data_IF_536343976971
#
_entry.id   IF_536343976971
#
_cell.length_a   1.000
_cell.length_b   1.000
_cell.length_c   1.000
_cell.angle_alpha   90.00
_cell.angle_beta   90.00
_cell.angle_gamma   90.00
#
_symmetry.space_group_name_H-M   'P 1'
#
loop_
_entity.id
_entity.type
_entity.pdbx_description
1 polymer ?
#
# COMPACT_ATOMS: atom_id res chain seq x y z
N UNK A 1 -44.23 14.15 29.76
CA UNK A 1 -43.78 13.69 28.43
C UNK A 1 -42.75 13.16 27.76
N UNK A 2 -43.04 12.03 27.23
CA UNK A 2 -42.32 10.25 27.02
C UNK A 2 -41.03 10.74 26.07
N UNK A 3 -39.44 10.70 26.83
CA UNK A 3 -38.78 10.85 25.41
C UNK A 3 -38.53 9.69 23.64
N UNK A 4 -39.97 9.47 23.61
CA UNK A 4 -40.11 8.78 22.18
C UNK A 4 -40.52 8.81 21.07
N UNK A 5 -41.32 10.40 21.29
CA UNK A 5 -41.74 11.25 19.95
C UNK A 5 -41.07 12.00 18.76
N UNK A 6 -39.39 12.01 18.86
CA UNK A 6 -38.57 12.18 17.81
C UNK A 6 -38.42 11.44 17.00
N UNK A 7 -38.51 9.92 17.10
CA UNK A 7 -37.36 9.57 15.96
C UNK A 7 -37.33 9.57 14.54
N UNK A 8 -37.33 10.51 14.00
CA UNK A 8 -36.69 10.54 12.57
C UNK A 8 -36.45 8.97 11.75
N UNK A 9 -37.21 8.93 10.51
CA UNK A 9 -36.74 7.57 9.54
C UNK A 9 -35.16 8.13 9.29
N UNK A 10 -34.57 7.09 8.83
CA UNK A 10 -33.12 7.00 8.38
C UNK A 10 -33.03 7.77 6.97
N UNK A 11 -34.19 7.27 6.13
CA UNK A 11 -33.89 7.91 4.87
C UNK A 11 -34.36 9.66 5.40
N UNK A 12 -35.18 9.90 6.08
CA UNK A 12 -35.04 11.81 6.58
C UNK A 12 -34.12 11.89 6.93
N UNK A 13 -33.75 11.36 8.38
CA UNK A 13 -31.90 11.55 8.74
C UNK A 13 -31.33 12.04 7.88
N UNK A 14 -31.06 11.06 6.66
CA UNK A 14 -30.09 11.35 5.85
C UNK A 14 -30.18 12.26 4.78
N UNK A 15 -31.45 12.96 4.12
CA UNK A 15 -32.28 14.16 3.38
C UNK A 15 -31.76 15.38 4.37
N UNK A 16 -32.28 15.70 5.54
CA UNK A 16 -31.80 16.79 6.75
C UNK A 16 -30.36 16.64 6.02
N UNK A 17 -29.63 15.56 6.78
CA UNK A 17 -28.04 15.86 6.94
C UNK A 17 -27.53 16.29 5.40
N UNK A 18 -28.03 15.60 4.18
CA UNK A 18 -27.49 16.59 3.15
C UNK A 18 -27.76 17.78 3.05
N UNK A 19 -28.98 18.55 3.44
CA UNK A 19 -29.20 20.05 3.86
C UNK A 19 -28.14 20.85 4.09
N UNK A 20 -27.70 20.71 4.74
CA UNK A 20 -26.98 21.25 5.85
C UNK A 20 -25.21 20.69 4.93
N UNK A 21 -25.39 20.18 4.12
CA UNK A 21 -23.88 20.28 3.49
C UNK A 21 -24.17 21.12 1.88
N UNK A 22 -23.26 22.28 2.21
CA UNK A 22 -23.04 22.76 0.73
C UNK A 22 -23.09 22.27 -0.64
N UNK A 23 -23.95 22.05 -1.60
CA UNK A 23 -23.63 21.13 -2.84
C UNK A 23 -22.32 21.45 -3.74
N UNK A 24 -21.91 22.57 -3.33
CA UNK A 24 -20.82 23.21 -4.22
C UNK A 24 -19.69 22.90 -3.43
N UNK A 25 -19.34 21.30 -2.23
CA UNK A 25 -18.37 20.61 -1.58
C UNK A 25 -17.06 20.66 -2.65
N UNK A 26 -15.72 20.51 -2.07
CA UNK A 26 -14.95 19.83 -3.25
C UNK A 26 -15.21 18.25 -3.78
N UNK A 27 -14.58 17.87 -4.78
CA UNK A 27 -15.25 16.98 -5.53
C UNK A 27 -14.73 15.26 -4.94
N UNK A 28 -13.95 15.40 -4.21
CA UNK A 28 -13.83 14.46 -2.82
C UNK A 28 -14.83 13.91 -2.40
N UNK A 29 -15.40 15.13 -1.43
CA UNK A 29 -16.51 15.29 -0.84
C UNK A 29 -17.55 14.90 -1.30
N UNK A 30 -17.82 15.68 -2.19
CA UNK A 30 -18.92 15.28 -3.41
C UNK A 30 -18.68 13.84 -3.82
N UNK A 31 -18.02 12.94 -3.98
CA UNK A 31 -17.94 11.26 -4.27
C UNK A 31 -18.13 10.98 -2.93
N UNK A 32 -17.63 11.08 -1.77
CA UNK A 32 -17.51 10.09 -0.90
C UNK A 32 -19.38 10.10 -0.64
N UNK A 33 -20.05 11.53 -0.76
CA UNK A 33 -21.15 11.76 -0.63
C UNK A 33 -22.24 10.28 -1.43
N UNK A 34 -21.79 10.62 -2.48
CA UNK A 34 -22.19 9.87 -3.48
C UNK A 34 -21.81 8.18 -2.97
N UNK A 35 -20.87 7.95 -3.00
CA UNK A 35 -20.02 6.49 -2.08
C UNK A 35 -20.75 6.13 -1.00
N UNK A 36 -21.25 7.20 -0.16
CA UNK A 36 -22.14 6.83 1.25
C UNK A 36 -23.60 6.67 1.38
N UNK A 37 -24.33 7.39 0.20
CA UNK A 37 -25.62 6.45 0.09
C UNK A 37 -25.47 6.10 -0.77
N UNK A 38 -25.13 5.41 -1.84
CA UNK A 38 -25.49 4.06 -2.82
C UNK A 38 -24.77 3.11 -1.60
N UNK A 39 -23.96 3.36 -1.07
CA UNK A 39 -23.91 1.80 0.45
C UNK A 39 -25.44 1.23 1.33
N UNK A 40 -25.91 2.38 1.54
CA UNK A 40 -26.55 2.63 2.32
C UNK A 40 -28.08 2.25 1.56
N UNK A 41 -28.51 2.76 0.68
CA UNK A 41 -29.81 2.59 0.12
C UNK A 41 -29.79 2.00 -1.32
N UNK A 42 -28.49 1.85 -1.99
CA UNK A 42 -28.33 1.37 -3.07
C UNK A 42 -28.43 2.49 -4.31
N UNK A 43 -29.48 1.74 -5.44
CA UNK A 43 -29.90 3.10 -6.24
C UNK A 43 -30.62 3.59 -5.74
N UNK A 44 -31.54 3.46 -4.97
CA UNK A 44 -32.59 4.54 -5.20
C UNK A 44 -31.61 6.22 -4.26
N UNK A 45 -30.35 5.61 -3.99
CA UNK A 45 -29.50 6.97 -3.27
C UNK A 45 -29.49 7.66 -4.14
N UNK A 46 -29.19 7.19 -5.50
CA UNK A 46 -28.95 8.23 -6.81
C UNK A 46 -29.92 9.78 -6.89
N UNK A 47 -30.84 9.28 -6.78
CA UNK A 47 -32.23 10.69 -6.92
C UNK A 47 -31.99 11.55 -5.37
N UNK A 48 -31.79 11.31 -4.36
CA UNK A 48 -31.25 12.31 -3.16
C UNK A 48 -29.87 12.84 -3.69
N UNK A 49 -28.85 11.73 -4.27
CA UNK A 49 -27.99 12.72 -4.78
C UNK A 49 -27.82 13.40 -5.69
N UNK A 50 -28.44 13.02 -6.36
CA UNK A 50 -29.57 14.47 -7.47
C UNK A 50 -29.56 15.58 -6.95
N UNK A 51 -30.85 15.38 -5.98
CA UNK A 51 -31.58 16.54 -5.91
C UNK A 51 -30.66 17.37 -5.04
N UNK A 52 -29.95 17.08 -3.94
CA UNK A 52 -28.83 17.69 -2.91
C UNK A 52 -27.80 18.39 -4.07
N UNK A 53 -27.12 17.64 -5.25
CA UNK A 53 -25.96 18.28 -5.76
C UNK A 53 -26.81 19.48 -7.02
N UNK A 54 -27.78 18.70 -7.22
CA UNK A 54 -28.46 19.86 -8.32
C UNK A 54 -28.41 21.75 -7.75
N UNK A 55 -28.50 21.73 -6.42
CA UNK A 55 -28.47 23.11 -5.98
C UNK A 55 -26.95 23.74 -5.72
N UNK A 56 -26.09 23.66 -6.34
CA UNK A 56 -24.84 22.97 -6.57
C UNK A 56 -24.26 24.33 -8.34
N UNK A 57 -23.58 25.32 -7.78
CA UNK A 57 -23.44 25.93 -9.33
C UNK A 57 -22.62 25.22 -10.21
N UNK A 58 -21.95 23.88 -9.73
CA UNK A 58 -21.10 23.73 -10.47
C UNK A 58 -21.83 21.93 -11.33
N UNK A 59 -23.25 21.90 -10.82
CA UNK A 59 -23.99 20.41 -11.08
C UNK A 59 -23.50 19.89 -13.06
N UNK A 60 -23.01 18.84 -13.17
CA UNK A 60 -23.71 18.71 -14.27
C UNK A 60 -24.14 17.03 -14.21
N UNK A 61 -25.57 16.73 -14.77
CA UNK A 61 -26.45 15.33 -14.40
C UNK A 61 -25.41 14.23 -15.43
N UNK A 62 -24.42 14.68 -16.53
CA UNK A 62 -23.86 13.03 -16.99
C UNK A 62 -22.95 12.87 -16.03
N UNK A 63 -22.45 13.76 -15.70
CA UNK A 63 -20.79 13.48 -14.87
C UNK A 63 -21.42 13.25 -13.53
N UNK A 64 -22.53 13.42 -12.34
CA UNK A 64 -23.32 12.95 -11.34
C UNK A 64 -23.39 11.71 -11.72
N UNK A 65 -24.05 11.24 -12.65
CA UNK A 65 -24.24 9.95 -13.50
C UNK A 65 -22.86 8.90 -13.37
N UNK A 66 -22.29 8.93 -14.35
CA UNK A 66 -20.72 8.63 -14.09
C UNK A 66 -19.99 8.37 -12.94
N UNK A 67 -20.19 9.55 -11.77
CA UNK A 67 -19.93 9.33 -10.90
C UNK A 67 -20.61 7.95 -9.74
N UNK A 68 -21.80 8.33 -10.17
CA UNK A 68 -22.34 7.33 -9.63
C UNK A 68 -22.16 5.64 -9.75
N UNK A 69 -22.29 5.47 -11.19
CA UNK A 69 -21.99 4.13 -11.66
C UNK A 69 -20.42 4.05 -10.81
N UNK A 70 -19.73 4.84 -11.04
CA UNK A 70 -18.06 4.31 -10.72
C UNK A 70 -18.02 4.17 -9.21
N UNK A 71 -18.86 4.46 -8.23
CA UNK A 71 -18.91 4.07 -6.69
C UNK A 71 -19.01 2.16 -6.71
N UNK A 72 -18.29 2.17 -6.25
CA UNK A 72 -17.90 0.71 -5.45
C UNK A 72 -18.62 0.56 -3.57
N UNK A 73 -20.35 0.15 -3.56
CA UNK A 73 -20.86 -0.36 -2.40
C UNK A 73 -19.53 -0.91 -1.23
N UNK A 74 -19.40 -0.17 -0.36
CA UNK A 74 -19.26 -0.88 1.17
C UNK A 74 -18.08 -0.65 1.17
N UNK A 75 -17.23 -0.01 0.47
CA UNK A 75 -16.14 0.86 1.08
C UNK A 75 -16.40 2.16 1.96
N UNK A 76 -17.43 3.12 1.55
CA UNK A 76 -17.68 4.09 2.39
C UNK A 76 -19.45 3.97 2.86
N UNK A 77 -19.07 3.97 4.39
CA UNK A 77 -20.37 4.03 4.68
C UNK A 77 -20.89 5.04 5.15
N UNK A 78 -22.45 5.27 5.40
CA UNK A 78 -23.82 6.34 5.44
C UNK A 78 -22.89 7.40 6.83
N UNK A 79 -21.62 6.87 7.64
CA UNK A 79 -21.15 7.35 9.16
C UNK A 79 -20.53 8.25 8.11
N UNK A 80 -19.58 8.37 6.92
CA UNK A 80 -19.03 9.44 6.23
C UNK A 80 -20.22 10.52 6.12
N UNK A 81 -20.77 10.30 5.21
CA UNK A 81 -21.87 11.54 5.22
C UNK A 81 -22.41 12.55 6.62
N UNK A 82 -22.50 11.49 7.79
CA UNK A 82 -22.76 12.64 8.97
C UNK A 82 -22.00 13.18 9.56
N UNK A 83 -20.83 12.49 9.09
CA UNK A 83 -19.56 13.10 9.95
C UNK A 83 -19.17 14.54 8.56
N UNK A 84 -19.05 14.56 7.66
CA UNK A 84 -18.84 15.70 7.01
C UNK A 84 -20.63 16.45 7.48
N UNK A 85 -21.63 16.37 7.25
CA UNK A 85 -22.94 16.58 7.94
C UNK A 85 -22.69 17.62 8.89
N UNK A 86 -22.16 16.91 9.81
CA UNK A 86 -21.37 17.80 11.29
C UNK A 86 -20.49 19.11 11.34
N UNK A 87 -19.54 18.95 10.19
CA UNK A 87 -18.70 19.99 10.31
C UNK A 87 -19.33 21.44 9.90
N UNK A 88 -20.91 20.95 9.20
CA UNK A 88 -21.80 22.29 8.37
C UNK A 88 -23.02 22.40 9.71
N UNK A 89 -22.58 22.05 10.74
CA UNK A 89 -23.94 21.83 11.55
C UNK A 89 -24.91 21.00 12.25
N UNK A 90 -24.77 19.69 11.36
CA UNK A 90 -25.92 18.62 11.84
C UNK A 90 -25.61 18.54 13.18
N UNK A 91 -26.88 18.43 13.83
CA UNK A 91 -27.10 17.71 15.12
C UNK A 91 -27.43 16.52 14.99
N UNK A 92 -26.80 15.18 15.87
CA UNK A 92 -26.76 14.07 15.61
C UNK A 92 -27.50 13.74 16.54
N UNK A 93 -27.88 14.29 17.91
CA UNK A 93 -28.56 13.97 18.81
C UNK A 93 -30.40 14.09 18.71
N UNK A 94 -30.31 15.65 17.82
CA UNK A 94 -31.52 16.21 17.80
C UNK A 94 -32.47 15.26 16.26
N UNK A 95 -31.26 14.77 15.82
CA UNK A 95 -31.80 13.74 14.74
C UNK A 95 -31.27 12.35 14.78
N UNK A 96 -31.79 12.23 15.85
CA UNK A 96 -31.35 10.68 16.28
C UNK A 96 -32.36 9.17 15.53
N UNK A 97 -31.99 7.96 15.07
CA UNK A 97 -33.18 7.44 14.14
C UNK A 97 -33.83 6.94 14.93
N UNK A 98 -34.78 6.32 14.19
CA UNK A 98 -35.70 5.32 15.15
C UNK A 98 -34.76 3.91 14.69
N UNK A 99 -34.95 3.20 16.47
CA UNK A 99 -34.25 2.47 16.72
C UNK A 99 -34.85 1.13 15.52
N UNK A 100 -33.70 0.18 14.39
CA UNK A 100 -34.08 -0.66 13.63
C UNK A 100 -35.10 -1.33 14.48
N UNK A 101 -35.96 -1.86 13.64
CA UNK A 101 -36.38 -3.17 14.27
C UNK A 101 -35.36 -4.56 14.50
N UNK A 102 -35.83 -5.64 15.51
CA UNK A 102 -34.70 -6.76 15.67
C UNK A 102 -34.47 -7.02 14.46
N UNK A 103 -35.53 -7.54 13.90
CA UNK A 103 -36.24 -8.51 12.44
C UNK A 103 -34.87 -7.73 11.90
N UNK A 104 -35.06 -6.31 11.34
CA UNK A 104 -34.52 -5.89 10.51
C UNK A 104 -32.95 -5.22 10.80
N UNK A 105 -32.34 -5.80 12.01
CA UNK A 105 -31.11 -5.28 12.04
C UNK A 105 -30.57 -6.83 11.79
N UNK A 106 -31.18 -7.93 12.43
CA UNK A 106 -30.75 -9.41 12.21
C UNK A 106 -30.71 -9.78 10.51
N UNK A 107 -31.58 -9.22 9.82
CA UNK A 107 -31.31 -9.06 7.85
C UNK A 107 -30.43 -8.27 7.60
N UNK A 108 -30.00 -7.07 8.05
CA UNK A 108 -28.98 -6.20 7.78
C UNK A 108 -27.27 -7.28 8.20
N UNK A 109 -27.83 -8.31 9.46
CA UNK A 109 -26.58 -8.29 9.97
C UNK A 109 -26.25 -9.81 9.00
N UNK A 110 -27.00 -10.68 8.72
CA UNK A 110 -27.42 -11.78 7.70
C UNK A 110 -26.72 -11.52 6.06
N UNK A 111 -27.01 -10.57 5.46
CA UNK A 111 -26.91 -9.81 4.68
C UNK A 111 -25.32 -9.02 4.50
N UNK A 112 -24.69 -8.66 5.49
CA UNK A 112 -23.47 -8.39 5.87
C UNK A 112 -22.38 -9.53 6.01
N UNK A 113 -22.54 -10.39 6.37
CA UNK A 113 -22.10 -12.13 6.80
C UNK A 113 -22.17 -12.81 5.45
N UNK A 114 -23.32 -12.98 4.71
CA UNK A 114 -23.41 -12.85 3.54
C UNK A 114 -22.30 -12.73 1.96
N UNK A 115 -22.30 -11.57 2.42
CA UNK A 115 -21.56 -10.71 1.42
C UNK A 115 -20.12 -11.08 1.61
N UNK A 116 -19.48 -10.90 3.29
CA UNK A 116 -18.34 -11.10 3.08
C UNK A 116 -17.71 -12.56 3.33
N UNK A 117 -18.73 -13.37 3.25
CA UNK A 117 -18.81 -14.73 3.27
C UNK A 117 -18.53 -15.03 1.50
N UNK A 118 -19.52 -14.59 0.69
CA UNK A 118 -19.36 -15.02 -0.86
C UNK A 118 -17.88 -13.89 -1.73
N UNK A 119 -17.96 -12.47 -0.87
CA UNK A 119 -16.59 -11.63 -1.39
C UNK A 119 -15.25 -12.97 -0.88
N UNK A 120 -15.18 -13.24 0.32
CA UNK A 120 -13.88 -14.37 0.87
C UNK A 120 -13.69 -16.07 -0.54
N UNK A 121 -15.10 -16.37 -0.56
CA UNK A 121 -15.24 -17.35 -1.10
C UNK A 121 -14.79 -16.96 -2.79
N UNK A 122 -15.12 -16.01 -3.53
CA UNK A 122 -14.73 -15.76 -4.63
C UNK A 122 -13.46 -14.94 -4.45
N UNK A 123 -12.75 -14.62 -3.53
CA UNK A 123 -11.17 -14.36 -3.49
C UNK A 123 -10.66 -15.20 -3.70
N UNK A 124 -11.08 -16.79 -2.89
CA UNK A 124 -10.52 -18.03 -2.86
C UNK A 124 -10.41 -18.67 -4.24
N UNK A 125 -11.71 -18.48 -5.02
CA UNK A 125 -11.74 -18.93 -6.51
C UNK A 125 -10.42 -18.56 -6.96
N UNK A 126 -10.60 -16.94 -7.01
CA UNK A 126 -9.72 -16.23 -8.17
C UNK A 126 -8.09 -16.73 -7.64
N UNK A 127 -7.94 -16.74 -5.82
CA UNK A 127 -6.40 -17.23 -5.84
C UNK A 127 -6.22 -18.86 -6.38
N UNK A 128 -6.69 -19.50 -6.37
CA UNK A 128 -6.79 -21.02 -6.88
C UNK A 128 -6.58 -20.78 -8.26
N UNK A 129 -7.53 -20.50 -8.95
CA UNK A 129 -7.48 -20.36 -10.26
C UNK A 129 -6.19 -19.73 -11.05
N UNK A 130 -5.81 -18.61 -10.54
CA UNK A 130 -4.77 -17.45 -10.75
C UNK A 130 -3.03 -19.09 -10.44
N UNK A 131 -3.48 -19.78 -9.22
CA UNK A 131 -1.90 -20.33 -8.91
C UNK A 131 -2.12 -21.27 -10.54
N UNK A 132 -3.35 -21.34 -10.47
CA UNK A 132 -3.32 -22.99 -11.74
C UNK A 132 -2.90 -22.49 -12.44
N UNK A 133 -3.11 -21.18 -13.09
CA UNK A 133 -2.71 -20.53 -14.80
C UNK A 133 -1.26 -20.64 -14.54
N UNK A 134 -0.61 -19.93 -13.24
CA UNK A 134 0.81 -19.74 -12.84
C UNK A 134 1.55 -20.99 -13.42
N UNK A 135 0.77 -22.43 -12.47
CA UNK A 135 1.50 -23.25 -12.74
C UNK A 135 1.77 -24.18 -14.37
N UNK A 136 0.28 -23.54 -15.03
CA UNK A 136 0.41 -24.27 -16.53
C UNK A 136 1.23 -23.56 -17.14
N UNK A 137 1.34 -22.00 -17.12
CA UNK A 137 2.44 -21.52 -17.71
C UNK A 137 4.25 -21.37 -17.01
N UNK A 138 4.65 -22.17 -16.03
CA UNK A 138 5.36 -22.09 -15.88
C UNK A 138 5.76 -23.41 -16.08
N UNK A 139 4.97 -24.46 -15.90
CA UNK A 139 5.45 -25.61 -16.79
C UNK A 139 5.55 -25.68 -18.78
N UNK A 140 5.10 -24.50 -19.27
CA UNK A 140 4.87 -24.37 -20.99
C UNK A 140 6.38 -23.43 -20.87
N UNK A 141 6.91 -22.71 -20.12
CA UNK A 141 7.56 -21.67 -20.20
C UNK A 141 9.06 -22.54 -20.79
N UNK A 142 10.55 -22.21 -21.24
CA UNK A 142 11.62 -23.04 -20.87
C UNK A 142 12.44 -22.28 -19.75
N UNK A 143 13.43 -22.34 -19.68
CA UNK A 143 14.50 -21.57 -19.13
C UNK A 143 15.18 -20.39 -19.84
N UNK A 144 15.27 -19.58 -19.07
CA UNK A 144 15.66 -17.60 -19.35
C UNK A 144 16.73 -18.24 -19.89
N UNK A 145 17.36 -17.50 -21.37
CA UNK A 145 18.55 -17.64 -22.24
C UNK A 145 19.26 -16.61 -21.72
N UNK A 146 20.21 -16.05 -21.38
CA UNK A 146 21.14 -15.04 -21.42
C UNK A 146 20.51 -14.13 -22.53
N UNK A 147 20.93 -14.39 -23.74
CA UNK A 147 20.17 -13.61 -24.92
C UNK A 147 19.20 -12.98 -25.15
N UNK A 148 18.23 -13.21 -24.05
CA UNK A 148 17.03 -12.54 -23.82
C UNK A 148 17.32 -10.94 -23.86
N UNK A 149 16.89 -10.21 -24.58
CA UNK A 149 16.87 -8.61 -24.86
C UNK A 149 16.85 -7.48 -23.35
N UNK A 150 16.04 -8.11 -22.19
CA UNK A 150 15.60 -7.58 -21.18
C UNK A 150 16.87 -7.89 -20.24
N UNK A 151 17.24 -8.77 -20.36
CA UNK A 151 18.61 -9.61 -19.56
C UNK A 151 19.75 -8.96 -19.88
N UNK A 152 20.14 -9.05 -21.44
CA UNK A 152 21.33 -8.29 -22.14
C UNK A 152 21.66 -6.96 -21.63
N UNK A 153 20.30 -5.92 -22.09
CA UNK A 153 20.20 -4.30 -21.50
C UNK A 153 20.53 -3.98 -19.99
N UNK A 154 19.62 -5.37 -19.24
CA UNK A 154 20.27 -5.34 -17.69
C UNK A 154 21.71 -5.65 -17.38
N UNK A 155 22.43 -5.97 -18.20
CA UNK A 155 23.36 -6.40 -17.90
C UNK A 155 24.11 -7.45 -17.27
N UNK A 156 22.81 -8.81 -16.87
CA UNK A 156 22.75 -9.65 -15.77
C UNK A 156 22.24 -11.21 -16.21
N UNK A 157 22.81 -12.50 -15.85
CA UNK A 157 22.23 -13.52 -16.37
C UNK A 157 21.11 -14.01 -16.17
N UNK A 158 21.05 -15.25 -16.84
CA UNK A 158 19.72 -15.68 -16.25
C UNK A 158 19.72 -16.87 -15.29
N UNK A 159 19.28 -17.00 -14.22
CA UNK A 159 19.25 -17.98 -13.47
C UNK A 159 18.08 -19.13 -13.55
N UNK A 160 18.62 -20.46 -13.09
CA UNK A 160 17.59 -21.53 -12.97
C UNK A 160 15.83 -20.96 -12.63
N UNK A 161 15.92 -20.13 -11.72
CA UNK A 161 14.79 -19.19 -11.25
C UNK A 161 14.18 -18.96 -11.91
N UNK A 162 14.46 -18.90 -12.93
CA UNK A 162 13.87 -17.44 -14.08
C UNK A 162 13.62 -18.29 -15.62
N UNK A 163 12.25 -18.68 -16.21
CA UNK A 163 12.00 -18.95 -17.44
C UNK A 163 11.39 -17.90 -18.20
N UNK A 164 11.32 -18.37 -19.71
CA UNK A 164 10.76 -17.33 -21.04
C UNK A 164 9.85 -18.17 -21.25
N UNK A 165 8.91 -17.19 -22.00
CA UNK A 165 7.43 -17.59 -23.02
C UNK A 165 7.65 -16.62 -23.73
N UNK A 166 7.04 -17.22 -25.01
CA UNK A 166 6.52 -16.19 -26.09
C UNK A 166 5.50 -15.31 -25.74
N UNK A 167 4.68 -14.12 -25.76
CA UNK A 167 4.08 -13.38 -25.31
C UNK A 167 2.62 -13.78 -25.78
N UNK A 168 2.30 -14.42 -27.05
CA UNK A 168 1.18 -14.96 -27.50
C UNK A 168 0.76 -16.25 -27.23
N UNK A 169 1.79 -17.10 -26.89
CA UNK A 169 1.83 -18.30 -25.25
C UNK A 169 0.86 -17.95 -24.44
N UNK A 170 1.93 -17.30 -23.90
CA UNK A 170 1.14 -16.43 -22.50
C UNK A 170 0.04 -15.99 -22.42
N UNK A 171 -0.24 -15.43 -23.86
CA UNK A 171 -2.15 -15.01 -23.65
C UNK A 171 -2.99 -15.88 -24.10
N UNK A 172 -2.13 -16.77 -24.72
CA UNK A 172 -3.26 -18.43 -24.66
C UNK A 172 -3.79 -18.92 -23.43
N UNK A 173 -2.23 -19.05 -22.61
CA UNK A 173 -2.29 -20.08 -21.41
C UNK A 173 -3.25 -19.53 -20.43
N UNK A 174 -3.18 -17.81 -20.29
CA UNK A 174 -3.69 -16.98 -19.33
C UNK A 174 -5.16 -16.70 -19.94
N UNK A 175 -5.65 -17.20 -20.92
CA UNK A 175 -7.09 -16.73 -21.19
C UNK A 175 -7.32 -14.64 -21.11
N UNK A 176 -6.06 -14.41 -21.15
CA UNK A 176 -6.28 -12.65 -21.67
C UNK A 176 -5.13 -12.24 -22.03
N UNK A 177 -4.69 -10.83 -22.26
CA UNK A 177 -3.18 -10.40 -23.04
C UNK A 177 -2.69 -9.57 -21.60
N UNK A 178 -1.53 -10.19 -21.24
CA UNK A 178 -1.33 -9.19 -19.94
C UNK A 178 -0.42 -8.26 -20.94
N UNK A 179 -0.83 -7.06 -19.08
CA UNK A 179 -0.41 -5.46 -20.24
C UNK A 179 0.40 -4.86 -19.08
N UNK A 180 1.37 -4.31 -19.48
CA UNK A 180 1.58 -2.62 -18.55
C UNK A 180 1.45 -1.35 -18.69
N UNK A 181 0.40 -0.67 -18.05
CA UNK A 181 -0.14 1.03 -18.39
C UNK A 181 -0.95 0.70 -19.79
N UNK A 182 -1.45 -0.26 -19.86
CA UNK A 182 -2.22 -0.10 -20.75
C UNK A 182 -1.84 -1.30 -22.39
N UNK A 183 -0.78 -1.07 -22.35
CA UNK A 183 -0.12 -1.83 -23.57
C UNK A 183 0.29 -3.18 -23.23
N UNK A 184 0.15 -3.95 -24.10
CA UNK A 184 0.18 -5.20 -23.99
C UNK A 184 1.84 -5.91 -23.79
N UNK A 185 2.25 -6.58 -23.28
CA UNK A 185 3.69 -7.49 -23.12
C UNK A 185 3.76 -8.16 -24.34
N UNK A 186 4.99 -7.81 -25.39
CA UNK A 186 5.38 -8.08 -26.63
C UNK A 186 6.87 -9.15 -26.67
N UNK A 187 6.56 -10.16 -27.13
CA UNK A 187 8.09 -11.07 -27.74
C UNK A 187 8.01 -11.79 -26.55
N UNK A 188 9.61 -11.87 -26.55
CA UNK A 188 9.92 -12.99 -25.81
C UNK A 188 9.57 -12.57 -23.76
N UNK A 189 8.83 -13.22 -23.09
CA UNK A 189 8.55 -12.46 -21.90
C UNK A 189 9.07 -13.66 -20.50
N UNK A 190 9.99 -13.17 -19.81
CA UNK A 190 10.21 -14.30 -18.86
C UNK A 190 9.28 -13.88 -17.58
N UNK A 191 9.32 -14.93 -17.06
CA UNK A 191 8.66 -15.34 -16.16
C UNK A 191 9.68 -15.70 -14.68
N UNK A 192 9.23 -14.97 -13.58
CA UNK A 192 9.78 -15.06 -12.33
C UNK A 192 8.68 -15.72 -11.42
N UNK A 193 8.45 -16.40 -10.59
CA UNK A 193 7.64 -17.69 -10.07
C UNK A 193 7.78 -16.28 -9.45
N UNK A 194 6.13 -15.71 -8.46
CA UNK A 194 6.17 -15.82 -7.28
C UNK A 194 5.72 -16.85 -6.06
N UNK A 195 6.16 -16.86 -4.84
CA UNK A 195 6.22 -17.57 -4.18
C UNK A 195 5.52 -17.50 -2.69
N UNK A 196 4.64 -17.66 -2.17
CA UNK A 196 4.16 -17.42 -0.60
C UNK A 196 4.34 -18.89 -0.02
N UNK A 197 4.94 -18.66 1.62
CA UNK A 197 5.43 -20.19 1.89
C UNK A 197 5.71 -21.28 0.99
N UNK A 198 7.02 -21.21 0.13
CA UNK A 198 7.34 -22.13 -0.90
C UNK A 198 6.38 -22.32 -1.56
N UNK A 199 5.14 -21.86 -1.76
CA UNK A 199 4.27 -22.22 -2.76
C UNK A 199 3.75 -20.74 -3.75
N UNK A 200 4.45 -21.79 -4.90
CA UNK A 200 3.67 -21.38 -6.34
C UNK A 200 2.06 -20.37 -6.12
N UNK A 201 2.20 -18.66 -5.82
CA UNK A 201 0.88 -18.35 -6.27
C UNK A 201 0.38 -17.23 -7.36
N UNK A 202 1.36 -17.08 -7.99
CA UNK A 202 1.15 -16.07 -9.01
C UNK A 202 3.09 -15.99 -10.21
N UNK A 203 2.63 -15.07 -11.04
CA UNK A 203 3.85 -14.90 -11.86
C UNK A 203 3.92 -13.11 -11.86
N UNK A 204 5.26 -13.09 -11.92
CA UNK A 204 6.15 -11.56 -12.25
C UNK A 204 6.30 -11.74 -14.14
N UNK A 205 6.03 -11.20 -14.78
CA UNK A 205 6.18 -11.28 -16.36
C UNK A 205 6.55 -9.89 -16.80
N UNK A 206 7.88 -9.76 -17.39
CA UNK A 206 8.81 -9.23 -18.00
C UNK A 206 9.29 -9.36 -19.30
N UNK A 207 8.54 -7.99 -20.76
CA UNK A 207 8.63 -8.75 -21.29
C UNK A 207 10.01 -7.69 -22.12
N UNK A 208 10.93 -8.06 -23.14
CA UNK A 208 11.93 -7.71 -23.99
C UNK A 208 12.33 -6.25 -23.82
N UNK A 209 11.14 -4.83 -23.55
CA UNK A 209 11.08 -3.96 -23.33
C UNK A 209 11.10 -3.48 -22.06
N UNK A 210 10.92 -4.44 -21.41
CA UNK A 210 10.83 -4.24 -19.35
C UNK A 210 9.90 -3.84 -19.07
N UNK A 211 8.68 -3.78 -19.98
CA UNK A 211 7.37 -3.71 -19.09
C UNK A 211 7.04 -4.89 -18.51
N UNK A 212 6.44 -4.56 -17.29
CA UNK A 212 6.10 -5.67 -16.17
C UNK A 212 4.37 -5.83 -16.20
N UNK A 213 3.92 -7.21 -16.21
CA UNK A 213 3.15 -7.27 -15.60
C UNK A 213 2.97 -8.25 -14.44
N UNK A 214 2.19 -8.71 -14.22
CA UNK A 214 1.41 -9.63 -13.07
C UNK A 214 0.55 -10.36 -13.48
N UNK A 215 0.87 -11.41 -13.21
CA UNK A 215 -0.54 -12.78 -13.45
C UNK A 215 -2.18 -12.22 -12.70
N UNK A 216 -2.92 -11.53 -13.19
CA UNK A 216 -4.49 -11.48 -12.80
C UNK A 216 -4.96 -12.79 -11.85
N UNK A 217 -5.08 -11.59 -10.55
CA UNK A 217 -5.75 -12.79 -9.29
C UNK A 217 -5.09 -13.51 -8.16
N UNK A 218 -3.58 -13.73 -8.84
CA UNK A 218 -2.97 -14.14 -7.80
C UNK A 218 -2.47 -13.49 -6.55
N UNK A 219 -2.20 -13.66 -5.69
CA UNK A 219 -1.65 -13.25 -4.03
C UNK A 219 -0.26 -12.96 -4.59
N UNK A 220 -0.33 -11.67 -4.01
CA UNK A 220 1.33 -10.99 -4.22
C UNK A 220 2.05 -10.23 -2.86
N UNK A 221 0.46 -10.49 -2.02
CA UNK A 221 1.12 -9.85 -0.10
C UNK A 221 2.19 -11.47 0.23
N UNK A 222 3.54 -10.29 0.53
CA UNK A 222 4.39 -11.31 1.23
C UNK A 222 4.92 -12.13 0.44
N UNK A 223 4.32 -12.13 -0.59
CA UNK A 223 5.12 -13.19 -1.85
C UNK A 223 6.63 -12.58 -2.49
N UNK A 224 7.33 -13.22 -2.90
CA UNK A 224 9.02 -12.93 -3.59
C UNK A 224 8.96 -13.92 -4.40
N UNK A 225 9.94 -13.25 -5.24
CA UNK A 225 11.10 -13.98 -6.42
C UNK A 225 12.08 -14.60 -5.70
N UNK A 226 12.72 -15.09 -5.86
CA UNK A 226 13.99 -15.79 -5.34
C UNK A 226 15.27 -15.92 -6.26
N UNK A 227 15.90 -15.36 -6.55
CA UNK A 227 17.30 -15.43 -7.83
C UNK A 227 17.61 -16.64 -7.62
N UNK A 228 18.12 -17.56 -6.29
CA UNK A 228 18.42 -19.12 -6.13
C UNK A 228 17.71 -19.64 -5.22
N UNK A 229 17.09 -20.93 -4.93
CA UNK A 229 16.67 -21.89 -3.54
C UNK A 229 16.95 -21.04 -2.37
N UNK A 230 16.67 -20.56 -1.04
CA UNK A 230 16.83 -20.27 -0.34
C UNK A 230 17.41 -21.43 0.81
N UNK A 231 17.99 -21.96 1.03
CA UNK A 231 18.49 -22.94 1.88
C UNK A 231 17.74 -23.04 3.69
N UNK A 232 17.73 -23.38 4.01
CA UNK A 232 16.70 -24.11 5.48
C UNK A 232 17.90 -23.38 6.36
N UNK A 233 19.35 -23.19 6.03
CA UNK A 233 20.44 -22.60 6.93
C UNK A 233 21.19 -21.69 6.19
N UNK A 234 20.56 -20.49 6.12
CA UNK A 234 21.26 -18.87 5.35
C UNK A 234 21.54 -18.07 6.11
N UNK A 235 22.63 -17.53 5.89
CA UNK A 235 23.71 -16.53 6.89
C UNK A 235 22.76 -15.31 6.98
N UNK A 236 22.79 -15.03 5.15
CA UNK A 236 22.20 -13.44 4.93
C UNK A 236 20.75 -13.74 3.85
N UNK A 237 20.03 -12.60 3.94
CA UNK A 237 18.83 -12.49 2.97
C UNK A 237 18.63 -11.16 2.33
N UNK A 238 19.23 -10.64 1.29
CA UNK A 238 18.64 -9.40 0.70
C UNK A 238 17.46 -9.68 -0.20
N UNK A 239 16.74 -8.31 0.56
CA UNK A 239 15.47 -8.32 0.08
C UNK A 239 15.99 -7.03 -1.00
N UNK A 240 15.33 -6.96 -1.95
CA UNK A 240 15.16 -5.95 -3.10
C UNK A 240 13.42 -5.67 -3.74
N UNK A 241 13.40 -4.64 -4.39
CA UNK A 241 12.08 -4.62 -5.25
C UNK A 241 12.08 -5.14 -6.63
N UNK A 242 13.41 -5.37 -8.07
CA UNK A 242 13.31 -5.73 -9.21
C UNK A 242 13.91 -6.95 -9.24
N UNK A 243 13.39 -7.48 -10.17
CA UNK A 243 14.40 -8.77 -10.45
C UNK A 243 15.74 -8.92 -11.05
N UNK A 244 15.39 -7.20 -11.43
CA UNK A 244 17.11 -7.06 -12.48
C UNK A 244 18.02 -6.96 -11.57
N UNK A 245 17.91 -6.41 -9.97
CA UNK A 245 18.39 -5.57 -9.01
C UNK A 245 18.66 -6.95 -7.88
N UNK A 246 17.72 -8.00 -7.99
CA UNK A 246 18.24 -9.09 -7.05
C UNK A 246 19.06 -9.84 -7.94
N UNK A 247 19.22 -9.79 -9.49
CA UNK A 247 20.51 -10.69 -10.23
C UNK A 247 21.26 -10.10 -10.25
N UNK A 248 21.83 -8.63 -10.09
CA UNK A 248 22.63 -7.93 -10.03
C UNK A 248 23.52 -8.02 -8.85
N UNK A 249 22.75 -8.28 -7.63
CA UNK A 249 23.44 -8.78 -6.10
C UNK A 249 24.06 -9.78 -6.12
N UNK A 250 23.10 -10.94 -6.76
CA UNK A 250 23.55 -11.78 -6.19
C UNK A 250 24.65 -12.37 -7.27
N UNK A 251 25.08 -12.22 -8.96
CA UNK A 251 25.84 -11.93 -8.81
C UNK A 251 27.20 -11.43 -9.03
N UNK A 252 27.30 -10.30 -8.10
CA UNK A 252 27.99 -9.37 -7.45
C UNK A 252 28.67 -10.25 -6.20
N UNK A 253 27.45 -10.66 -5.44
CA UNK A 253 28.00 -11.00 -3.80
C UNK A 253 27.72 -12.71 -3.59
N UNK A 254 27.37 -13.27 -4.56
CA UNK A 254 26.55 -14.70 -4.25
C UNK A 254 25.42 -14.84 -3.00
N UNK A 255 25.11 -13.36 -2.70
CA UNK A 255 23.91 -13.73 -1.42
C UNK A 255 22.41 -13.88 -2.11
N UNK A 256 21.64 -15.11 -1.27
CA UNK A 256 20.49 -15.17 -1.15
C UNK A 256 19.81 -13.94 -1.31
N UNK A 257 19.46 -13.80 -2.75
CA UNK A 257 18.51 -12.44 -2.82
C UNK A 257 17.48 -12.49 -3.49
N UNK A 258 15.99 -12.02 -2.48
CA UNK A 258 14.68 -12.17 -3.54
C UNK A 258 14.05 -10.36 -3.78
N UNK A 259 13.18 -11.16 -4.70
CA UNK A 259 12.89 -9.39 -5.03
C UNK A 259 11.01 -9.31 -4.80
N UNK A 260 10.92 -8.18 -3.90
CA UNK A 260 9.36 -8.47 -3.68
C UNK A 260 8.70 -7.54 -4.36
N UNK A 261 8.93 -7.50 -5.67
CA UNK A 261 7.91 -7.24 -7.40
C UNK A 261 7.00 -5.45 -7.26
N UNK A 262 7.25 -4.51 -5.84
CA UNK A 262 7.05 -3.50 -5.73
C UNK A 262 7.75 -3.14 -4.17
N UNK A 263 8.27 -1.76 -4.26
CA UNK A 263 8.29 -1.16 -3.04
C UNK A 263 7.19 -1.57 -1.69
N UNK A 264 5.61 -1.53 -2.01
CA UNK A 264 4.80 -1.63 -1.46
C UNK A 264 4.72 -3.11 -0.61
N UNK A 265 5.35 -4.02 -1.18
CA UNK A 265 5.58 -5.54 -0.81
C UNK A 265 6.73 -5.74 0.10
N UNK A 266 7.78 -4.84 -0.09
CA UNK A 266 9.31 -4.98 0.70
C UNK A 266 9.06 -5.08 2.41
N UNK A 267 8.00 -4.73 2.96
CA UNK A 267 7.55 -4.64 4.44
C UNK A 267 7.56 -6.21 4.84
N UNK A 268 6.40 -6.41 3.32
CA UNK A 268 5.26 -7.71 3.63
C UNK A 268 6.70 -8.97 3.58
N UNK A 269 7.57 -8.92 2.66
CA UNK A 269 8.41 -9.86 2.22
C UNK A 269 9.71 -10.10 3.49
N UNK A 270 9.94 -8.76 4.31
CA UNK A 270 10.90 -8.51 5.03
C UNK A 270 10.24 -9.50 6.26
N UNK A 271 8.82 -9.17 7.17
CA UNK A 271 8.37 -10.06 7.90
C UNK A 271 8.41 -11.32 7.34
N UNK A 272 7.54 -12.03 6.66
CA UNK A 272 7.89 -13.48 5.93
C UNK A 272 9.19 -13.58 5.88
N UNK A 273 10.01 -13.05 5.44
CA UNK A 273 11.50 -13.58 5.61
C UNK A 273 12.07 -13.62 6.65
N UNK A 274 11.59 -13.32 7.88
CA UNK A 274 12.27 -12.93 9.26
C UNK A 274 11.26 -14.30 10.02
N UNK A 275 10.51 -14.35 9.41
CA UNK A 275 9.62 -15.70 10.51
C UNK A 275 10.19 -16.83 9.65
N UNK A 276 10.78 -16.89 8.54
CA UNK A 276 10.82 -18.33 8.05
C UNK A 276 12.58 -18.50 8.32
N UNK A 277 13.12 -17.37 8.33
CA UNK A 277 14.79 -17.77 8.53
C UNK A 277 15.20 -16.45 9.89
N UNK A 278 14.56 -16.82 11.21
CA UNK A 278 14.58 -16.31 12.30
C UNK A 278 16.28 -15.68 12.67
N UNK A 279 17.40 -16.97 12.38
CA UNK A 279 18.67 -16.86 12.59
C UNK A 279 19.49 -15.96 11.07
N UNK A 280 18.94 -15.37 9.99
CA UNK A 280 19.58 -15.05 8.91
C UNK A 280 19.43 -13.72 9.52
N UNK A 281 20.73 -12.77 9.10
CA UNK A 281 20.94 -11.14 8.74
C UNK A 281 20.06 -11.20 7.02
N UNK A 282 19.40 -10.52 7.89
CA UNK A 282 18.10 -9.85 6.66
C UNK A 282 18.51 -7.99 6.44
N UNK A 283 18.89 -7.55 4.76
CA UNK A 283 19.29 -6.50 4.25
C UNK A 283 18.17 -6.62 3.38
N UNK A 284 18.22 -5.30 3.74
CA UNK A 284 16.82 -4.42 2.43
C UNK A 284 17.76 -3.15 1.17
N UNK A 285 17.80 -3.75 0.20
CA UNK A 285 18.75 -3.12 -0.56
C UNK A 285 17.73 -2.35 -1.62
N UNK A 286 17.52 -0.75 -1.22
CA UNK A 286 16.65 -0.11 -1.72
C UNK A 286 17.39 1.02 -2.74
N UNK A 287 16.67 1.40 -3.08
CA UNK A 287 16.79 2.67 -4.63
C UNK A 287 17.17 3.91 -3.44
N UNK A 288 18.32 4.38 -4.22
CA UNK A 288 18.39 6.13 -4.04
C UNK A 288 17.25 7.04 -4.27
N UNK A 289 16.60 8.14 -3.96
CA UNK A 289 15.75 8.65 -4.20
C UNK A 289 14.29 8.60 -3.84
N UNK A 290 13.80 8.62 -5.20
CA UNK A 290 11.73 8.28 -4.65
C UNK A 290 11.68 7.24 -4.28
N UNK A 291 11.89 6.29 -4.65
CA UNK A 291 12.44 4.82 -3.81
C UNK A 291 12.26 4.30 -1.94
N UNK A 292 13.65 5.04 -1.83
CA UNK A 292 14.16 5.01 -0.39
C UNK A 292 13.34 5.43 0.74
N UNK A 293 11.74 5.95 0.53
CA UNK A 293 11.23 6.33 1.78
C UNK A 293 10.69 4.68 2.01
N UNK A 294 10.03 4.07 1.37
CA UNK A 294 9.68 2.83 1.37
C UNK A 294 10.60 1.93 2.07
N UNK A 295 11.49 1.82 1.52
CA UNK A 295 12.67 0.95 1.91
C UNK A 295 12.90 1.41 3.32
N UNK A 296 13.56 2.55 3.59
CA UNK A 296 13.58 2.89 5.22
C UNK A 296 12.33 2.63 6.28
N UNK A 297 11.06 2.49 5.84
CA UNK A 297 10.42 2.18 6.74
C UNK A 297 9.99 0.68 6.53
N UNK A 298 10.24 0.04 5.66
CA UNK A 298 10.27 -1.42 6.61
C UNK A 298 11.65 -1.90 6.88
N UNK A 299 12.45 -1.17 6.65
CA UNK A 299 13.74 -1.82 7.68
C UNK A 299 13.56 -1.28 8.88
N UNK A 300 13.20 -0.14 8.98
CA UNK A 300 12.92 0.60 10.49
C UNK A 300 12.40 -0.15 11.16
N UNK A 301 11.11 -0.34 11.04
CA UNK A 301 9.47 -1.33 11.35
C UNK A 301 10.38 -2.59 11.75
N UNK A 302 11.24 -2.88 10.98
CA UNK A 302 11.76 -4.70 11.04
C UNK A 302 12.92 -4.74 11.95
N UNK A 303 13.36 -3.89 12.20
CA UNK A 303 14.65 -3.63 12.85
C UNK A 303 16.44 -4.09 12.19
N UNK A 304 16.08 -4.54 10.61
CA UNK A 304 16.77 -5.05 9.60
C UNK A 304 17.79 -3.87 9.58
N UNK A 305 19.19 -4.52 8.60
CA UNK A 305 20.08 -3.73 7.66
C UNK A 305 19.41 -3.08 6.03
N UNK A 306 19.87 -1.92 5.96
CA UNK A 306 19.47 -1.26 4.86
C UNK A 306 20.78 -1.08 4.32
N UNK A 307 20.97 -1.63 2.67
CA UNK A 307 22.25 -1.16 1.74
C UNK A 307 21.49 0.01 0.60
N UNK A 308 21.99 0.90 0.31
CA UNK A 308 21.60 2.00 -0.71
C UNK A 308 22.60 1.67 -1.92
N UNK A 309 22.65 2.19 -2.81
CA UNK A 309 23.90 2.19 -3.60
C UNK A 309 24.35 3.25 -4.09
N UNK A 310 25.60 3.47 -3.96
CA UNK A 310 26.81 4.55 -3.74
C UNK A 310 27.09 5.21 -5.20
N UNK A 311 27.07 5.77 -6.03
CA UNK A 311 27.45 6.04 -7.17
C UNK A 311 28.21 7.21 -6.90
N UNK A 312 29.01 7.37 -6.18
CA UNK A 312 29.47 8.71 -5.99
C UNK A 312 28.95 9.86 -6.36
N UNK A 313 30.32 11.12 -6.37
CA UNK A 313 29.49 12.48 -6.98
C UNK A 313 29.15 12.55 -8.06
N UNK A 314 29.36 11.88 -9.12
CA UNK A 314 29.06 11.92 -10.47
C UNK A 314 28.15 11.23 -11.39
N UNK A 315 26.79 10.96 -10.46
CA UNK A 315 25.81 10.10 -10.13
C UNK A 315 24.82 10.87 -10.97
N UNK A 316 24.24 10.03 -11.88
CA UNK A 316 23.08 10.78 -13.12
C UNK A 316 21.46 10.19 -12.46
N UNK A 317 20.82 11.21 -12.84
CA UNK A 317 19.60 11.12 -12.24
C UNK A 317 18.74 10.08 -12.44
N UNK A 318 19.14 9.40 -13.29
CA UNK A 318 18.70 8.29 -14.15
C UNK A 318 18.70 6.82 -13.52
N UNK A 319 20.33 7.15 -12.51
CA UNK A 319 20.51 5.82 -11.75
C UNK A 319 20.20 5.70 -10.22
N UNK A 320 19.33 4.81 -10.01
CA UNK A 320 18.49 5.03 -8.96
C UNK A 320 18.89 3.20 -8.07
N UNK A 321 19.32 2.46 -8.50
CA UNK A 321 18.86 1.05 -8.25
C UNK A 321 20.71 0.24 -8.35
N UNK A 322 20.61 -0.36 -7.73
CA UNK A 322 21.76 -1.62 -7.86
C UNK A 322 22.27 -2.23 -9.12
N UNK A 323 21.34 -2.31 -9.70
CA UNK A 323 21.62 -2.86 -11.02
C UNK A 323 22.30 -1.55 -11.82
N UNK A 324 21.72 -0.50 -11.85
CA UNK A 324 21.96 0.15 -12.78
C UNK A 324 23.92 0.59 -11.50
N UNK A 325 23.77 0.62 -10.82
CA UNK A 325 25.19 0.67 -9.54
C UNK A 325 26.32 -0.42 -10.28
N UNK A 326 25.56 -1.45 -10.78
CA UNK A 326 26.78 -2.72 -11.27
C UNK A 326 26.44 -2.43 -12.33
N UNK A 327 26.11 -1.77 -13.19
CA UNK A 327 26.30 -1.05 -14.70
C UNK A 327 27.39 -0.20 -14.73
N UNK A 328 27.41 0.60 -13.85
CA UNK A 328 27.87 2.42 -13.60
C UNK A 328 29.43 1.70 -13.46
N UNK A 329 29.00 0.88 -12.01
CA UNK A 329 30.70 0.84 -11.23
C UNK A 329 31.59 -0.59 -11.46
N UNK A 330 30.72 -1.27 -11.56
CA UNK A 330 30.84 -2.66 -11.11
C UNK A 330 30.50 -3.59 -9.87
N UNK A 331 30.79 -4.68 -10.19
CA UNK A 331 30.34 -5.47 -8.98
C UNK A 331 31.08 -5.43 -7.47
N UNK A 332 32.47 -4.79 -7.51
CA UNK A 332 33.13 -4.66 -6.61
C UNK A 332 32.40 -3.80 -5.74
N UNK A 333 31.84 -2.48 -6.58
CA UNK A 333 30.98 -1.31 -5.75
C UNK A 333 29.76 -1.84 -4.86
N UNK A 334 28.88 -2.85 -5.92
CA UNK A 334 27.87 -3.60 -5.08
C UNK A 334 27.82 -3.96 -4.18
N UNK A 335 29.24 -4.72 -3.97
CA UNK A 335 29.68 -5.83 -2.16
C UNK A 335 30.02 -4.60 -2.00
N UNK A 336 31.02 -3.54 -2.03
CA UNK A 336 30.95 -2.70 -1.00
C UNK A 336 29.71 -2.01 -0.25
N UNK A 337 28.47 -1.82 -1.33
CA UNK A 337 27.31 -1.08 -0.74
C UNK A 337 27.15 -2.15 0.30
N UNK A 338 26.67 -3.36 -0.38
CA UNK A 338 26.12 -4.59 0.47
C UNK A 338 26.61 -4.84 1.66
N UNK A 339 27.87 -4.96 1.96
CA UNK A 339 28.65 -4.99 3.31
C UNK A 339 28.93 -3.52 4.06
N UNK A 340 28.37 -2.87 3.65
CA UNK A 340 28.45 -1.68 4.38
C UNK A 340 27.43 -1.60 4.95
N UNK A 341 26.09 -2.48 4.11
CA UNK A 341 24.60 -2.27 4.90
C UNK A 341 24.50 -2.17 6.65
N UNK A 342 23.59 -1.22 7.06
CA UNK A 342 23.68 -1.34 8.44
C UNK A 342 22.34 -0.92 8.90
N UNK A 343 22.00 -1.34 10.26
CA UNK A 343 20.83 -1.09 10.67
C UNK A 343 20.59 0.64 10.19
N UNK A 344 19.68 1.38 9.84
CA UNK A 344 19.50 2.84 9.74
C UNK A 344 19.15 2.89 11.02
N UNK A 345 19.82 4.24 11.59
CA UNK A 345 19.49 4.84 13.37
C UNK A 345 17.87 4.86 12.96
N UNK A 346 17.32 4.80 13.81
CA UNK A 346 16.08 5.30 14.06
C UNK A 346 16.03 6.82 13.72
N UNK A 347 15.33 7.63 12.71
CA UNK A 347 15.57 8.58 12.79
C UNK A 347 15.70 9.28 14.12
N UNK A 348 16.36 10.22 14.85
CA UNK A 348 16.82 10.69 16.16
C UNK A 348 16.16 11.84 15.92
N UNK A 349 14.34 11.15 15.69
CA UNK A 349 13.40 13.21 15.13
C UNK A 349 13.75 13.38 17.37
N UNK A 350 14.67 14.78 16.90
CA UNK A 350 14.80 15.63 17.75
C UNK A 350 13.04 15.74 18.21
N UNK A 351 12.29 14.94 19.08
CA UNK A 351 10.72 14.75 19.54
C UNK A 351 10.55 16.35 20.61
N UNK A 352 11.86 16.75 20.44
CA UNK A 352 11.68 18.11 21.28
C UNK A 352 11.21 19.27 20.15
N UNK A 353 11.63 19.63 18.96
CA UNK A 353 11.44 19.89 18.16
C UNK A 353 9.96 20.16 16.98
N UNK A 354 9.15 21.53 16.95
CA UNK A 354 7.95 21.04 16.26
C UNK A 354 8.63 20.59 14.85
N UNK A 355 7.21 19.43 14.65
CA UNK A 355 8.12 18.54 13.17
C UNK A 355 7.51 18.90 11.94
N UNK A 356 8.68 18.89 10.92
CA UNK A 356 8.61 19.09 9.54
C UNK A 356 7.22 18.36 8.77
N UNK A 357 6.56 19.00 7.57
CA UNK A 357 5.87 18.05 6.61
C UNK A 357 6.24 16.42 6.47
N UNK A 358 6.85 16.40 6.23
CA UNK A 358 7.29 14.83 5.88
C UNK A 358 7.17 13.74 7.39
N UNK A 359 7.80 14.51 8.05
CA UNK A 359 7.75 13.95 9.63
C UNK A 359 6.42 13.41 10.60
N UNK A 360 5.35 13.57 10.08
CA UNK A 360 3.99 13.82 10.10
C UNK A 360 2.94 12.63 9.06
N UNK A 361 2.15 11.90 9.59
CA UNK A 361 1.56 12.09 11.30
C UNK A 361 2.41 11.23 12.07
N UNK A 362 3.12 12.15 13.85
CA UNK A 362 3.71 11.56 14.48
C UNK A 362 3.75 12.36 16.01
N UNK A 363 3.54 11.56 17.37
CA UNK A 363 3.47 12.09 18.49
C UNK A 363 4.70 12.56 18.65
N UNK A 364 4.62 14.16 19.96
CA UNK A 364 5.99 14.47 20.22
C UNK A 364 5.69 15.21 21.71
N UNK A 365 6.68 14.66 22.56
CA UNK A 365 6.67 15.55 23.63
C UNK A 365 7.42 16.96 23.82
N UNK A 366 6.91 17.85 24.21
CA UNK A 366 7.55 18.97 24.42
C UNK A 366 7.37 19.39 26.07
N UNK A 367 8.81 19.51 26.84
CA UNK A 367 9.36 20.16 27.99
C UNK A 367 9.01 21.48 28.18
N UNK A 368 9.17 22.35 27.29
CA UNK A 368 8.74 23.74 27.50
C UNK A 368 7.95 24.19 25.88
N UNK A 369 7.58 25.56 26.05
CA UNK A 369 6.90 25.64 25.15
C UNK A 369 8.10 25.70 23.90
N UNK A 370 7.02 25.66 22.64
CA UNK A 370 7.28 25.53 21.66
C UNK A 370 7.06 26.34 20.39
N UNK A 371 7.44 27.14 19.85
CA UNK A 371 7.37 27.99 18.62
C UNK A 371 6.87 27.82 17.55
N UNK A 372 6.01 28.00 16.98
CA UNK A 372 5.63 27.18 15.42
C UNK A 372 4.51 28.33 14.86
N UNK A 373 5.04 29.05 13.60
CA UNK A 373 4.30 29.73 12.64
C UNK A 373 3.91 30.93 12.68
N UNK A 374 4.24 31.39 14.11
CA UNK A 374 3.63 32.60 14.77
C UNK A 374 2.98 32.46 16.18
N UNK A 375 2.67 30.95 16.34
CA UNK A 375 2.28 30.11 17.54
C UNK A 375 2.97 29.46 18.44
N UNK A 376 2.40 29.51 19.72
CA UNK A 376 3.68 28.83 21.01
C UNK A 376 2.15 28.03 21.39
N UNK A 377 3.23 26.73 20.94
CA UNK A 377 2.84 25.56 21.77
C UNK A 377 3.05 25.16 22.91
N UNK A 378 2.03 25.22 24.03
CA UNK A 378 2.45 24.89 25.65
C UNK A 378 2.73 23.44 25.75
N UNK A 379 3.80 23.67 26.79
CA UNK A 379 4.34 21.86 26.61
C UNK A 379 3.47 21.23 27.40
N UNK A 380 3.46 19.66 26.69
CA UNK A 380 2.86 18.59 26.62
C UNK A 380 3.30 17.48 25.12
N UNK A 381 2.34 16.23 25.56
CA UNK A 381 2.19 15.63 24.65
C UNK A 381 1.51 15.87 23.33
N UNK A 382 1.71 16.06 22.28
CA UNK A 382 1.35 16.23 20.90
C UNK A 382 0.63 15.16 19.87
N UNK A 383 0.23 14.93 18.92
CA UNK A 383 -0.03 14.49 18.21
C UNK A 383 -0.32 15.35 16.70
N UNK A 384 0.65 15.66 15.61
CA UNK A 384 0.82 16.25 14.82
C UNK A 384 0.68 15.27 13.31
N UNK A 385 -0.70 16.03 12.57
CA UNK A 385 -0.86 15.47 11.31
C UNK A 385 -0.71 16.56 10.15
N UNK A 386 -0.83 16.16 9.29
CA UNK A 386 -1.01 16.99 8.26
C UNK A 386 -2.60 16.63 7.15
N UNK A 387 -3.45 17.51 7.57
CA UNK A 387 -4.58 17.47 6.58
C UNK A 387 -4.26 17.69 5.01
N UNK A 388 -4.37 16.99 4.01
CA UNK A 388 -4.34 16.96 2.65
C UNK A 388 -5.66 17.78 2.01
N UNK A 389 -5.92 18.74 1.50
CA UNK A 389 -6.86 19.04 1.41
C UNK A 389 -6.86 18.81 -0.34
N UNK A 390 -7.96 18.79 -1.47
CA UNK A 390 -8.00 18.35 -2.79
C UNK A 390 -7.99 19.87 -3.45
N UNK A 391 -6.65 19.46 -4.51
CA UNK A 391 -6.28 20.18 -5.49
C UNK A 391 -5.14 20.93 -4.94
N UNK A 392 -4.51 21.73 -5.90
CA UNK A 392 -3.12 22.19 -5.90
C UNK A 392 -2.64 22.64 -4.49
N UNK A 393 -3.67 22.52 -3.50
CA UNK A 393 -3.67 23.53 -2.46
C UNK A 393 -2.76 23.12 -1.48
N UNK A 394 -1.87 24.05 -0.47
CA UNK A 394 -0.44 23.87 0.29
C UNK A 394 -1.21 22.99 1.53
N UNK A 395 -1.17 22.02 1.77
CA UNK A 395 -1.24 21.16 2.78
C UNK A 395 -1.24 21.06 4.18
N UNK A 396 -2.15 21.58 5.15
CA UNK A 396 -2.58 22.19 6.19
C UNK A 396 -2.20 21.56 7.60
N UNK A 397 -1.12 22.15 8.34
CA UNK A 397 -1.29 22.26 9.75
C UNK A 397 -1.85 22.04 10.82
N UNK A 398 -2.12 20.63 11.07
CA UNK A 398 -3.00 20.23 12.59
C UNK A 398 -1.96 19.47 13.77
N UNK A 399 -2.03 20.34 14.82
CA UNK A 399 -1.29 19.86 16.46
C UNK A 399 -2.24 19.91 17.03
N UNK A 400 -2.75 18.22 17.99
CA UNK A 400 -4.07 18.13 18.59
C UNK A 400 -2.80 17.89 20.19
N UNK A 401 -3.08 18.27 20.83
CA UNK A 401 -2.25 18.30 22.41
C UNK A 401 -3.12 17.77 23.20
N UNK A 402 -2.46 16.54 23.55
CA UNK A 402 -3.09 15.11 24.33
C UNK A 402 -3.11 15.04 26.12
N UNK A 403 -1.81 15.25 26.35
CA UNK A 403 -1.46 15.53 27.95
C UNK A 403 -0.32 16.51 28.38
N UNK A 404 -0.07 16.61 29.74
CA UNK A 404 1.13 17.44 29.90
C UNK A 404 2.62 16.15 29.81
N UNK A 405 3.39 16.85 29.89
CA UNK A 405 4.41 15.83 29.60
C UNK A 405 4.91 14.47 30.11
N UNK A 406 4.76 13.27 29.77
CA UNK A 406 5.16 12.31 30.23
C UNK A 406 6.61 11.95 30.78
N UNK A 407 6.27 11.89 31.50
CA UNK A 407 8.42 11.22 32.22
C UNK A 407 8.69 9.98 32.46
N UNK A 408 9.16 9.19 31.80
CA UNK A 408 9.46 7.87 32.24
C UNK A 408 10.13 8.08 33.76
N UNK A 409 9.79 7.80 34.72
CA UNK A 409 10.66 7.78 35.58
C UNK A 409 11.32 6.61 36.65
N UNK A 410 10.43 5.60 35.75
CA UNK A 410 11.88 4.11 36.13
C UNK A 410 11.63 2.86 34.75
N UNK A 411 12.35 2.72 34.59
CA UNK A 411 12.25 1.34 33.64
C UNK A 411 12.61 -0.21 34.55
N UNK A 412 11.34 -0.75 34.44
CA UNK A 412 11.43 -1.91 35.21
C UNK A 412 11.37 -3.04 33.75
N UNK A 413 12.17 -3.94 34.21
CA UNK A 413 12.11 -4.96 33.51
C UNK A 413 11.68 -6.33 34.06
N UNK A 414 10.45 -7.05 33.51
CA UNK A 414 9.87 -8.09 34.36
C UNK A 414 10.76 -9.09 33.91
N UNK A 415 11.23 -10.12 34.71
CA UNK A 415 12.09 -11.45 34.27
C UNK A 415 11.32 -12.57 34.20
N UNK A 416 9.74 -12.35 33.96
CA UNK A 416 9.07 -13.49 33.91
C UNK A 416 9.16 -14.15 32.55
N UNK A 417 9.40 -14.01 31.25
CA UNK A 417 9.73 -14.34 29.99
C UNK A 417 10.78 -15.52 29.95
N UNK A 418 11.51 -16.33 30.82
CA UNK A 418 12.49 -17.31 30.63
C UNK A 418 11.96 -18.24 31.55
N UNK A 419 10.83 -19.24 30.92
CA UNK A 419 10.28 -20.14 31.30
C UNK A 419 10.08 -21.36 30.07
#
# INVERSE_FOLDING_TARGET
MSEADFAISEHERIRIALEHIPPDVDRETWRRIAAALKTELGDAGFDLFCLWSANGDKYHAPAARDTWLSQTPGRITIGTLFEIAKRYGFDTRSNRPAPLPLAARAQREAQRQKRKTSELAARDTKLKHAATVALAVWNKATSARDDHPYLTRKGVRAVEALREIDATKLAALANYTPKSNGEPLQGRVLVAPVQIDGRLSTLEMIDEAGRKSALAGGAKAGGCWSAVPIPARVSEIVIVEGVATALSIYECTGAATVAALSCSNIHKVTDAMRAQHPAAAIVVAGDVGNGESNARKAVLAAGVKLALPDFGVDRHNDQTDFNDLHQANGADAVRAAINAAAVPDAPVADTTRYPALNERPCWRMYEAPVECGGDVLKPGVYWHRVKYEKGNAPAVLTDQWTCTPLRVLAVTRNREDAG
#
